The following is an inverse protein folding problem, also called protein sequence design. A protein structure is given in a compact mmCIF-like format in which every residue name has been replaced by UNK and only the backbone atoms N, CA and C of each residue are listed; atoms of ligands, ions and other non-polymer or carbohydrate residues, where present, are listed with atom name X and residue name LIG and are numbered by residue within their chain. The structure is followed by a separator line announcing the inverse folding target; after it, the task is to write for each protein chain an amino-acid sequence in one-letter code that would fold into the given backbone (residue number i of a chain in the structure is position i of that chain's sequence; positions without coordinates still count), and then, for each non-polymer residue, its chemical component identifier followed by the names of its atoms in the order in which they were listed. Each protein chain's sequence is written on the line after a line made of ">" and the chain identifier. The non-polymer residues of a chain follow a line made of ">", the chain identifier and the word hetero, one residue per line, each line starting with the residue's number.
data_IF_093599217802
#
_entry.id   IF_093599217802
#
_cell.length_a   1.000
_cell.length_b   1.000
_cell.length_c   1.000
_cell.angle_alpha   90.00
_cell.angle_beta   90.00
_cell.angle_gamma   90.00
#
_symmetry.space_group_name_H-M   'P 1'
#
loop_
_entity.id
_entity.type
_entity.pdbx_description
1 polymer ?
#
# COMPACT_ATOMS: atom_id res chain seq x y z
N UNK A 1 16.05 4.41 -0.91
CA UNK A 1 16.32 4.59 -1.75
C UNK A 1 17.39 5.48 -1.94
N UNK A 2 17.89 5.46 -2.88
CA UNK A 2 19.34 6.57 -2.97
C UNK A 2 19.94 6.18 -4.61
N UNK A 3 20.18 7.75 -4.97
CA UNK A 3 21.21 7.76 -6.71
C UNK A 3 22.73 7.76 -6.11
N UNK A 4 23.25 6.88 -6.82
CA UNK A 4 24.80 7.20 -7.19
C UNK A 4 25.25 7.72 -8.16
N UNK A 5 26.63 8.28 -7.99
CA UNK A 5 27.11 8.28 -9.40
C UNK A 5 28.65 7.68 -9.09
N UNK A 6 28.83 5.98 -9.64
CA UNK A 6 30.12 5.69 -10.10
C UNK A 6 31.64 6.03 -10.77
N UNK A 7 30.47 7.23 -11.55
CA UNK A 7 31.43 7.23 -12.73
C UNK A 7 30.37 8.94 -13.21
N UNK A 8 31.38 10.14 -13.47
CA UNK A 8 30.99 10.95 -13.92
C UNK A 8 29.98 11.26 -14.68
N UNK A 9 28.73 12.05 -14.42
CA UNK A 9 27.71 11.77 -15.19
C UNK A 9 26.91 10.38 -15.49
N UNK A 10 27.27 9.63 -15.06
CA UNK A 10 26.74 8.22 -14.81
C UNK A 10 25.86 7.59 -13.36
N UNK A 11 24.63 7.81 -13.46
CA UNK A 11 24.16 7.42 -12.06
C UNK A 11 23.28 6.08 -12.31
N UNK A 12 23.38 5.99 -10.76
CA UNK A 12 22.64 4.44 -10.67
C UNK A 12 21.82 4.34 -9.53
N UNK A 13 20.42 4.20 -9.52
CA UNK A 13 19.19 4.17 -8.29
C UNK A 13 19.70 2.74 -7.78
N UNK A 14 19.72 2.58 -6.36
CA UNK A 14 20.12 1.60 -5.11
C UNK A 14 18.57 1.42 -4.60
N UNK A 15 17.92 0.48 -4.02
CA UNK A 15 17.35 0.47 -3.53
C UNK A 15 17.62 -0.22 -2.01
N UNK A 16 17.65 -0.12 -0.80
CA UNK A 16 18.14 -0.19 0.20
C UNK A 16 16.63 -0.72 0.89
N UNK A 17 17.02 -1.84 2.09
CA UNK A 17 16.20 -1.86 2.96
C UNK A 17 17.06 -1.77 4.44
N UNK A 18 15.99 -1.31 5.58
CA UNK A 18 17.18 -1.32 6.78
C UNK A 18 17.05 -2.85 7.21
N UNK A 19 18.04 -3.53 7.54
CA UNK A 19 17.85 -4.98 8.15
C UNK A 19 18.27 -4.62 9.56
N UNK A 20 18.58 -3.97 10.48
CA UNK A 20 18.46 -4.20 11.78
C UNK A 20 18.75 -2.37 11.90
N UNK A 21 18.64 -1.80 13.43
CA UNK A 21 18.83 -0.92 13.91
C UNK A 21 19.89 -0.27 12.70
N UNK A 22 21.26 -0.35 12.63
CA UNK A 22 21.95 0.25 12.16
C UNK A 22 22.89 0.28 10.66
N UNK A 23 22.33 -1.51 10.23
CA UNK A 23 22.26 -2.11 8.88
C UNK A 23 21.31 -1.64 7.57
N UNK A 24 22.23 -1.13 6.34
CA UNK A 24 21.27 -1.02 5.19
C UNK A 24 21.39 -2.39 4.61
N UNK A 25 20.79 -3.04 3.90
CA UNK A 25 20.85 -4.22 2.61
C UNK A 25 20.38 -3.61 1.77
N UNK A 26 21.28 -3.89 0.68
CA UNK A 26 20.94 -3.36 -1.09
C UNK A 26 19.77 -4.81 -1.15
N UNK A 27 18.54 -4.00 -1.92
CA UNK A 27 18.05 -5.07 -2.06
C UNK A 27 17.41 -5.26 -3.72
N UNK A 28 17.79 -3.82 -4.13
CA UNK A 28 17.67 -3.82 -5.73
C UNK A 28 18.18 -2.71 -6.31
N UNK A 29 19.04 -3.11 -7.48
CA UNK A 29 19.63 -1.66 -8.31
C UNK A 29 19.42 -1.82 -9.41
N UNK A 30 19.90 -0.76 -10.22
CA UNK A 30 19.36 -0.13 -11.66
C UNK A 30 20.71 -1.19 -12.39
N UNK A 31 20.14 -1.80 -13.42
CA UNK A 31 20.70 -2.43 -14.28
C UNK A 31 22.08 -2.22 -15.51
N UNK A 32 21.68 -0.38 -15.71
CA UNK A 32 22.27 0.48 -16.21
C UNK A 32 21.78 1.43 -15.78
N UNK A 33 23.32 2.54 -16.19
CA UNK A 33 23.39 3.87 -15.74
C UNK A 33 22.86 5.11 -16.10
N UNK A 34 21.76 5.64 -15.87
CA UNK A 34 21.08 6.92 -16.36
C UNK A 34 22.04 7.88 -16.81
N UNK A 35 21.99 8.91 -17.43
CA UNK A 35 22.94 10.11 -18.04
C UNK A 35 22.34 11.17 -16.96
N UNK A 36 21.42 11.09 -16.31
CA UNK A 36 21.19 12.44 -15.60
C UNK A 36 20.82 11.91 -14.03
N UNK A 37 20.70 12.82 -13.00
CA UNK A 37 20.61 12.17 -11.47
C UNK A 37 18.81 12.08 -11.55
N UNK A 38 18.01 12.69 -12.03
CA UNK A 38 16.60 13.21 -12.24
C UNK A 38 15.95 11.71 -12.79
N UNK A 39 16.72 11.42 -14.10
CA UNK A 39 16.11 10.13 -14.59
C UNK A 39 16.63 8.61 -13.67
N UNK A 40 17.89 8.64 -12.96
CA UNK A 40 17.88 7.56 -12.02
C UNK A 40 17.08 7.85 -10.91
N UNK A 41 17.19 8.89 -10.29
CA UNK A 41 15.64 8.75 -9.51
C UNK A 41 14.24 8.65 -9.72
N UNK A 42 13.93 8.98 -10.64
CA UNK A 42 12.42 8.96 -11.18
C UNK A 42 12.54 7.22 -11.58
N UNK A 43 13.48 6.62 -12.00
CA UNK A 43 13.50 4.90 -12.50
C UNK A 43 13.65 4.20 -10.88
N UNK A 44 14.16 4.75 -10.01
CA UNK A 44 14.28 4.19 -8.84
C UNK A 44 13.23 4.63 -7.96
N UNK A 45 12.34 5.30 -8.04
CA UNK A 45 11.45 5.55 -7.60
C UNK A 45 9.66 4.04 -8.23
N UNK A 46 9.74 4.27 -9.52
CA UNK A 46 9.18 3.64 -9.95
C UNK A 46 9.64 1.90 -9.52
N UNK A 47 10.37 2.13 -9.57
CA UNK A 47 11.10 0.46 -9.16
C UNK A 47 10.12 0.30 -7.71
N UNK A 48 11.08 1.28 -6.79
CA UNK A 48 10.18 1.29 -5.55
C UNK A 48 9.00 1.28 -5.07
N UNK A 49 7.72 1.70 -6.25
CA UNK A 49 6.72 1.46 -5.94
C UNK A 49 6.04 0.27 -6.80
N UNK A 50 6.71 -0.38 -7.48
CA UNK A 50 6.82 -1.89 -8.49
C UNK A 50 6.58 -2.73 -6.79
N UNK A 51 7.48 -3.30 -5.73
CA UNK A 51 7.81 -3.60 -4.54
C UNK A 51 6.20 -3.78 -3.69
N UNK A 52 5.37 -2.28 -3.95
CA UNK A 52 4.21 -2.67 -3.22
C UNK A 52 3.19 -3.23 -4.61
N UNK A 53 2.71 -4.70 -3.79
CA UNK A 53 1.85 -5.08 -4.54
C UNK A 53 0.33 -4.55 -4.97
N UNK A 54 -0.38 -3.81 -3.59
CA UNK A 54 -1.40 -3.42 -3.88
C UNK A 54 -1.19 -1.84 -3.23
N UNK A 55 -1.54 -0.83 -4.19
CA UNK A 55 -1.10 0.60 -3.17
C UNK A 55 -2.65 1.10 -3.48
N UNK A 56 -3.67 0.81 -3.95
CA UNK A 56 -5.41 1.11 -3.23
C UNK A 56 -5.36 0.69 -1.74
N UNK A 57 -5.32 -0.57 -1.70
CA UNK A 57 -5.75 -1.14 -0.34
C UNK A 57 -4.69 -0.95 0.56
N UNK A 58 -3.45 -0.82 0.62
CA UNK A 58 -2.52 -0.74 1.50
C UNK A 58 -2.43 -2.18 2.28
N UNK A 59 -1.62 -1.87 3.48
CA UNK A 59 -1.54 -3.10 4.47
C UNK A 59 -2.40 -3.60 5.45
N UNK A 60 -3.05 -4.68 4.97
CA UNK A 60 -3.68 -5.53 5.71
C UNK A 60 -3.30 -5.93 6.83
N UNK A 61 -3.87 -5.78 7.71
CA UNK A 61 -3.65 -6.27 8.80
C UNK A 61 -3.88 -7.81 9.05
N UNK A 62 -3.59 -8.91 9.05
CA UNK A 62 -3.98 -10.24 9.19
C UNK A 62 -5.42 -10.60 9.77
N UNK A 63 -5.97 -9.87 10.70
CA UNK A 63 -7.19 -9.86 10.73
C UNK A 63 -8.20 -9.77 10.25
N UNK A 64 -8.25 -8.54 8.98
CA UNK A 64 -9.10 -7.81 8.07
C UNK A 64 -9.19 -9.28 6.81
N UNK A 65 -8.56 -9.89 6.84
CA UNK A 65 -8.37 -11.24 5.44
C UNK A 65 -9.49 -11.99 6.03
N UNK A 66 -9.42 -12.18 7.76
CA UNK A 66 -9.99 -13.49 8.40
C UNK A 66 -11.66 -12.71 7.67
N UNK A 67 -12.04 -11.71 7.89
CA UNK A 67 -13.71 -11.20 8.17
C UNK A 67 -13.65 -11.08 6.70
N UNK A 68 -13.29 -10.39 6.04
CA UNK A 68 -13.25 -10.67 4.27
C UNK A 68 -14.16 -11.81 4.18
N UNK A 69 -13.45 -13.28 4.31
CA UNK A 69 -13.80 -14.53 4.12
C UNK A 69 -15.28 -15.21 3.79
N UNK A 70 -15.45 -14.58 5.18
CA UNK A 70 -16.94 -14.90 5.92
C UNK A 70 -18.33 -14.39 5.48
N UNK A 71 -17.54 -13.13 4.66
CA UNK A 71 -19.34 -12.40 3.91
C UNK A 71 -18.92 -12.62 2.88
N UNK A 72 -18.45 -13.84 2.27
CA UNK A 72 -19.06 -14.12 0.76
C UNK A 72 -19.44 -15.43 0.67
N UNK A 73 -20.14 -16.03 1.75
CA UNK A 73 -20.90 -17.33 1.47
C UNK A 73 -22.15 -17.25 2.41
N UNK A 74 -23.02 -16.19 1.72
CA UNK A 74 -24.24 -15.95 2.15
C UNK A 74 -24.79 -15.30 0.64
N UNK A 75 -24.73 -15.87 -0.26
CA UNK A 75 -26.11 -15.21 -1.41
C UNK A 75 -26.59 -17.09 -2.25
N UNK A 76 -27.00 -17.40 -1.49
CA UNK A 76 -28.12 -18.61 -2.29
C UNK A 76 -29.12 -18.85 -1.05
N UNK A 77 -30.56 -18.20 -1.44
CA UNK A 77 -31.94 -18.61 -1.79
C UNK A 77 -32.93 -17.65 -0.53
N UNK A 78 -33.26 -16.90 -0.98
CA UNK A 78 -34.84 -16.40 -0.35
C UNK A 78 -36.09 -15.83 -1.07
N UNK A 79 -36.48 -16.52 -1.74
CA UNK A 79 -37.27 -16.31 -2.66
C UNK A 79 -38.99 -15.31 -1.27
N UNK A 80 -39.21 -14.43 -2.38
CA UNK A 80 -40.13 -13.77 -2.31
C UNK A 80 -40.70 -13.00 -0.64
N UNK A 81 -41.51 -11.61 -1.01
CA UNK A 81 -41.83 -10.61 0.03
C UNK A 81 -43.06 -10.34 0.02
N UNK A 82 -43.64 -9.76 0.61
CA UNK A 82 -43.29 -8.88 1.88
C UNK A 82 -44.01 -8.63 3.47
N UNK A 83 -43.24 -7.54 4.31
CA UNK A 83 -44.16 -7.14 5.42
C UNK A 83 -43.55 -6.10 5.80
N UNK A 84 -43.90 -4.54 5.83
CA UNK A 84 -44.25 -3.51 6.77
C UNK A 84 -43.25 -3.02 7.76
N UNK A 85 -42.59 -1.60 7.32
CA UNK A 85 -42.63 -0.52 8.39
C UNK A 85 -41.75 -0.56 9.56
N UNK A 86 -40.52 0.22 9.16
CA UNK A 86 -40.18 1.89 9.61
C UNK A 86 -39.48 1.77 11.16
N UNK A 87 -38.88 2.97 11.14
CA UNK A 87 -37.51 3.04 11.50
C UNK A 87 -36.77 3.18 12.59
N UNK A 88 -35.37 2.61 13.33
CA UNK A 88 -34.98 2.79 14.39
C UNK A 88 -33.82 3.41 14.05
N UNK A 89 -33.84 5.30 14.16
CA UNK A 89 -32.69 5.47 13.96
C UNK A 89 -31.93 5.38 15.67
N UNK A 90 -30.75 5.58 16.19
CA UNK A 90 -29.80 5.97 16.93
C UNK A 90 -28.42 5.72 16.29
N UNK A 91 -27.98 7.34 15.92
CA UNK A 91 -26.84 7.88 15.45
C UNK A 91 -25.70 7.48 16.90
N UNK A 92 -24.54 6.67 16.60
CA UNK A 92 -23.65 6.20 17.99
C UNK A 92 -22.22 7.11 17.56
N UNK A 93 -22.32 8.41 16.82
CA UNK A 93 -21.91 9.31 16.31
C UNK A 93 -21.43 10.27 16.69
N UNK A 94 -20.91 10.81 18.40
CA UNK A 94 -21.30 12.13 18.89
C UNK A 94 -20.00 12.76 18.76
N UNK A 95 -19.79 13.43 18.14
CA UNK A 95 -18.34 14.37 18.16
C UNK A 95 -18.91 15.53 19.26
N UNK A 96 -18.19 15.57 20.96
CA UNK A 96 -18.81 16.48 21.58
C UNK A 96 -18.78 17.84 20.98
N UNK A 97 -19.27 18.59 21.78
CA UNK A 97 -19.23 19.80 21.27
C UNK A 97 -17.16 20.26 22.10
N UNK A 98 -16.62 21.44 20.65
CA UNK A 98 -15.77 21.69 20.77
C UNK A 98 -16.11 23.21 22.39
N UNK A 99 -15.06 23.13 23.07
CA UNK A 99 -14.50 24.19 23.88
C UNK A 99 -13.40 24.67 23.72
#
# INVERSE_FOLDING_TARGET
>A
MHAEEPHAGRFVWVLTERADTIAWNEIQRADSACATYKEAMAEGLRALQALAGDLDTGPRTRQAEATAARDGEADASADDAPGQDAPRKKSLFGFGPAR
#
